data_IF_075729409421
#
_entry.id   IF_075729409421
#
_cell.length_a   1.000
_cell.length_b   1.000
_cell.length_c   1.000
_cell.angle_alpha   90.00
_cell.angle_beta   90.00
_cell.angle_gamma   90.00
#
_symmetry.space_group_name_H-M   'P 1'
#
loop_
_entity.id
_entity.type
_entity.pdbx_description
1 polymer ?
#
# COMPACT_ATOMS: atom_id res chain seq x y z
N UNK A 1 -43.33 -37.71 -45.32
CA UNK A 1 -44.96 -37.71 -44.52
C UNK A 1 -44.32 -36.15 -43.76
N UNK A 2 -45.10 -35.07 -43.69
CA UNK A 2 -45.06 -34.19 -42.69
C UNK A 2 -45.86 -34.27 -41.24
N UNK A 3 -45.10 -34.12 -40.34
CA UNK A 3 -46.08 -34.33 -39.21
C UNK A 3 -46.90 -33.15 -39.01
N UNK A 4 -47.91 -32.85 -39.07
CA UNK A 4 -48.56 -32.00 -39.04
C UNK A 4 -49.17 -31.93 -36.99
N UNK A 5 -48.46 -30.74 -36.56
CA UNK A 5 -48.01 -30.34 -35.20
C UNK A 5 -49.89 -29.96 -34.63
N UNK A 6 -50.56 -30.63 -33.63
CA UNK A 6 -51.54 -30.49 -32.66
C UNK A 6 -51.56 -29.33 -32.39
N UNK A 7 -52.69 -28.79 -32.29
CA UNK A 7 -53.80 -27.30 -31.61
C UNK A 7 -52.86 -27.15 -30.43
N UNK A 8 -52.69 -28.50 -29.30
CA UNK A 8 -51.94 -28.44 -28.33
C UNK A 8 -50.75 -28.33 -28.10
N UNK A 9 -49.97 -28.92 -29.11
CA UNK A 9 -48.28 -28.79 -29.38
C UNK A 9 -48.23 -26.93 -29.42
N UNK A 10 -48.66 -26.79 -30.25
CA UNK A 10 -48.44 -25.64 -30.82
C UNK A 10 -48.84 -24.25 -29.52
N UNK A 11 -50.04 -24.75 -28.71
CA UNK A 11 -50.37 -23.97 -27.64
C UNK A 11 -48.75 -23.75 -26.17
N UNK A 12 -48.38 -24.72 -26.34
CA UNK A 12 -46.88 -25.45 -25.38
C UNK A 12 -46.03 -24.75 -25.62
N UNK A 13 -45.53 -24.74 -26.58
CA UNK A 13 -44.38 -23.90 -27.20
C UNK A 13 -44.59 -22.70 -27.81
N UNK A 14 -45.65 -22.04 -27.79
CA UNK A 14 -46.10 -20.36 -27.50
C UNK A 14 -45.77 -20.13 -25.68
N UNK A 15 -46.38 -21.10 -24.66
CA UNK A 15 -46.30 -20.87 -23.83
C UNK A 15 -44.56 -20.70 -23.31
N UNK A 16 -44.08 -21.79 -23.64
CA UNK A 16 -42.40 -21.97 -23.26
C UNK A 16 -41.92 -20.95 -24.05
N UNK A 17 -42.33 -20.29 -25.04
CA UNK A 17 -41.32 -19.12 -25.70
C UNK A 17 -41.73 -18.00 -24.89
N UNK A 18 -43.20 -17.52 -24.24
CA UNK A 18 -43.23 -16.98 -23.57
C UNK A 18 -42.73 -16.73 -21.81
N UNK A 19 -42.60 -17.75 -21.51
CA UNK A 19 -41.33 -18.20 -20.07
C UNK A 19 -40.34 -17.53 -20.60
N UNK A 20 -39.74 -18.07 -21.53
CA UNK A 20 -38.29 -18.13 -21.73
C UNK A 20 -37.99 -15.96 -22.21
N UNK A 21 -39.22 -15.54 -23.16
CA UNK A 21 -38.71 -14.10 -23.13
C UNK A 21 -39.39 -13.57 -21.81
N UNK A 22 -40.09 -13.84 -21.17
CA UNK A 22 -40.11 -13.04 -19.61
C UNK A 22 -38.95 -13.60 -18.90
N UNK A 23 -38.57 -14.98 -19.05
CA UNK A 23 -37.38 -14.65 -18.22
C UNK A 23 -36.01 -14.11 -18.32
N UNK A 24 -36.03 -13.83 -19.39
CA UNK A 24 -34.80 -13.31 -19.95
C UNK A 24 -35.25 -11.68 -20.07
N UNK A 25 -36.08 -11.54 -20.37
CA UNK A 25 -36.48 -9.81 -19.98
C UNK A 25 -36.04 -9.70 -18.68
N UNK A 26 -36.79 -10.32 -17.76
CA UNK A 26 -36.07 -10.11 -15.90
C UNK A 26 -35.19 -9.69 -15.63
N UNK A 27 -34.46 -11.20 -16.44
CA UNK A 27 -32.92 -11.16 -15.94
C UNK A 27 -31.95 -10.13 -16.71
N UNK A 28 -32.81 -9.44 -17.52
CA UNK A 28 -32.05 -8.19 -18.68
C UNK A 28 -32.38 -6.71 -17.66
N UNK A 29 -33.51 -7.03 -16.96
CA UNK A 29 -33.89 -6.01 -15.74
C UNK A 29 -33.13 -5.66 -14.55
N UNK A 30 -32.70 -6.99 -14.02
CA UNK A 30 -32.04 -7.36 -12.96
C UNK A 30 -30.42 -7.05 -13.16
N UNK A 31 -29.93 -7.58 -14.28
CA UNK A 31 -28.71 -7.55 -14.87
C UNK A 31 -28.40 -5.41 -15.05
N UNK A 32 -29.19 -5.08 -15.74
CA UNK A 32 -29.55 -3.54 -15.96
C UNK A 32 -29.23 -2.53 -14.59
N UNK A 33 -30.10 -3.04 -13.49
CA UNK A 33 -30.10 -2.54 -12.58
C UNK A 33 -28.72 -3.14 -11.46
N UNK A 34 -28.51 -3.86 -11.65
CA UNK A 34 -27.29 -4.44 -11.00
C UNK A 34 -25.45 -4.30 -11.10
N UNK A 35 -25.84 -3.55 -13.01
CA UNK A 35 -24.89 -2.96 -13.63
C UNK A 35 -24.44 -1.66 -13.50
N UNK A 36 -26.08 -1.18 -13.61
CA UNK A 36 -26.09 0.33 -12.75
C UNK A 36 -25.48 0.73 -11.79
N UNK A 37 -25.28 0.16 -10.62
CA UNK A 37 -25.10 -0.04 -9.51
C UNK A 37 -23.23 0.47 -9.07
N UNK A 38 -22.59 -0.30 -10.22
CA UNK A 38 -20.94 -0.04 -9.99
C UNK A 38 -20.30 1.02 -11.17
N UNK A 39 -21.18 1.74 -12.26
CA UNK A 39 -20.60 2.60 -12.70
C UNK A 39 -22.00 3.91 -12.63
N UNK A 40 -22.16 4.41 -11.24
CA UNK A 40 -21.81 5.39 -10.81
C UNK A 40 -21.29 6.15 -10.80
N UNK A 41 -20.50 7.02 -11.69
CA UNK A 41 -19.96 8.10 -11.51
C UNK A 41 -20.39 8.68 -10.20
N UNK A 42 -20.30 8.59 -9.11
CA UNK A 42 -20.43 9.24 -7.96
C UNK A 42 -21.16 10.80 -8.13
N UNK A 43 -22.15 11.20 -8.84
CA UNK A 43 -22.26 13.01 -8.62
C UNK A 43 -21.78 13.01 -6.96
N UNK A 44 -20.54 14.05 -6.74
CA UNK A 44 -20.15 14.45 -6.07
C UNK A 44 -20.86 15.72 -5.09
N UNK A 45 -22.19 15.33 -4.92
CA UNK A 45 -23.10 16.19 -4.53
C UNK A 45 -22.54 17.16 -3.12
N UNK A 46 -22.30 18.46 -3.31
CA UNK A 46 -21.91 19.01 -2.08
C UNK A 46 -22.94 19.78 -2.20
N UNK A 47 -23.13 19.03 -0.89
CA UNK A 47 -24.36 19.57 0.42
C UNK A 47 -23.63 20.84 1.02
N UNK A 48 -24.40 21.95 0.92
CA UNK A 48 -23.93 23.13 1.41
C UNK A 48 -24.19 23.53 3.06
N UNK A 49 -25.17 22.86 3.47
CA UNK A 49 -25.76 22.69 4.59
C UNK A 49 -24.64 22.44 5.91
N UNK A 50 -24.19 23.42 6.31
CA UNK A 50 -23.34 23.60 7.39
C UNK A 50 -24.38 24.49 8.94
N UNK A 51 -23.87 24.01 10.19
CA UNK A 51 -24.60 25.08 11.09
C UNK A 51 -24.20 26.50 10.93
N UNK A 52 -25.58 27.31 11.05
CA UNK A 52 -25.57 28.79 10.94
C UNK A 52 -23.73 29.55 11.43
N UNK A 53 -23.17 29.23 12.13
CA UNK A 53 -22.28 29.59 12.98
C UNK A 53 -20.71 28.89 12.05
N UNK A 54 -20.97 28.15 11.19
CA UNK A 54 -19.86 27.85 10.19
C UNK A 54 -20.09 28.39 9.49
N UNK A 55 -21.69 28.44 8.63
CA UNK A 55 -21.82 29.32 7.40
C UNK A 55 -21.26 30.76 7.07
N UNK A 56 -20.84 31.71 8.78
CA UNK A 56 -20.20 32.97 8.27
C UNK A 56 -19.06 32.76 7.83
N UNK A 57 -18.08 31.69 8.43
CA UNK A 57 -16.69 31.60 7.75
C UNK A 57 -16.43 30.69 6.97
N UNK A 58 -17.42 30.51 5.83
CA UNK A 58 -17.45 29.88 4.61
C UNK A 58 -17.85 30.61 3.56
N UNK A 59 -18.37 31.77 3.50
CA UNK A 59 -18.69 32.45 2.95
C UNK A 59 -18.18 32.95 1.82
N UNK A 60 -16.61 33.64 2.09
CA UNK A 60 -15.45 33.45 0.95
C UNK A 60 -15.35 32.34 0.18
N UNK A 61 -14.90 31.20 1.50
CA UNK A 61 -14.54 30.17 0.26
C UNK A 61 -15.46 29.97 -0.70
N UNK A 62 -16.97 30.12 -0.54
CA UNK A 62 -18.01 29.91 -1.72
C UNK A 62 -18.20 30.92 -2.80
N UNK A 63 -17.85 32.22 -2.31
CA UNK A 63 -18.02 33.06 -3.57
C UNK A 63 -16.31 32.71 -4.42
N UNK A 64 -15.41 32.52 -3.98
CA UNK A 64 -14.11 32.01 -4.47
C UNK A 64 -14.33 30.63 -5.37
N UNK A 65 -15.48 29.76 -4.79
CA UNK A 65 -15.54 28.54 -5.68
C UNK A 65 -16.47 29.19 -6.96
N UNK A 66 -17.80 30.01 -6.83
CA UNK A 66 -18.15 30.59 -7.35
C UNK A 66 -18.04 31.29 -8.54
N UNK A 67 -16.52 31.67 -8.10
CA UNK A 67 -16.21 32.95 -9.24
C UNK A 67 -15.12 31.97 -10.18
N UNK A 68 -14.52 30.73 -9.86
CA UNK A 68 -13.79 30.02 -10.40
C UNK A 68 -15.04 29.22 -11.48
N UNK A 69 -16.07 28.49 -10.73
CA UNK A 69 -17.17 28.50 -11.78
C UNK A 69 -17.53 29.38 -12.84
N UNK A 70 -17.65 30.63 -12.56
CA UNK A 70 -18.18 31.66 -13.36
C UNK A 70 -17.27 31.92 -14.17
N UNK A 71 -15.96 32.30 -13.92
CA UNK A 71 -15.31 33.04 -14.65
C UNK A 71 -13.73 32.41 -14.89
N UNK A 72 -13.62 31.26 -14.47
CA UNK A 72 -12.05 30.35 -14.74
C UNK A 72 -12.31 30.17 -16.49
N UNK A 73 -11.18 30.12 -17.06
CA UNK A 73 -11.15 30.06 -18.88
C UNK A 73 -11.29 28.85 -19.12
N UNK A 74 -10.66 28.03 -18.53
CA UNK A 74 -11.19 26.27 -19.17
C UNK A 74 -11.37 25.32 -17.97
N UNK A 75 -13.19 25.70 -18.27
CA UNK A 75 -13.98 24.88 -17.49
C UNK A 75 -13.98 23.57 -17.47
N UNK A 76 -13.20 22.86 -18.58
CA UNK A 76 -13.03 21.52 -18.39
C UNK A 76 -11.90 20.73 -17.07
N UNK A 77 -11.31 21.49 -16.43
CA UNK A 77 -10.38 21.53 -15.49
C UNK A 77 -11.06 21.63 -13.75
N UNK A 78 -11.99 21.91 -14.30
CA UNK A 78 -13.26 21.89 -12.86
C UNK A 78 -13.88 21.23 -12.42
N UNK A 79 -13.13 20.11 -12.30
CA UNK A 79 -13.51 18.92 -11.73
C UNK A 79 -14.27 18.71 -10.01
N UNK A 80 -14.95 18.43 -10.11
CA UNK A 80 -15.32 19.18 -8.51
C UNK A 80 -14.51 18.78 -7.07
N UNK A 81 -14.14 16.89 -7.30
CA UNK A 81 -13.42 16.21 -6.54
C UNK A 81 -12.38 16.83 -6.37
N UNK A 82 -11.61 16.80 -7.37
CA UNK A 82 -10.55 17.58 -7.37
C UNK A 82 -10.18 18.74 -6.53
N UNK A 83 -11.13 19.71 -6.83
CA UNK A 83 -11.35 21.14 -6.25
C UNK A 83 -11.31 20.81 -4.65
N UNK A 84 -12.45 20.30 -4.26
CA UNK A 84 -12.55 19.82 -2.91
C UNK A 84 -11.37 19.37 -2.30
N UNK A 85 -10.98 17.44 -2.56
CA UNK A 85 -9.95 17.00 -2.12
C UNK A 85 -8.33 18.45 -2.36
N UNK A 86 -8.10 19.41 -2.95
CA UNK A 86 -7.60 20.41 -3.28
C UNK A 86 -7.46 21.47 -1.87
N UNK A 87 -8.88 22.01 -1.46
CA UNK A 87 -9.22 22.45 -0.71
C UNK A 87 -9.20 21.52 0.73
N UNK A 88 -9.45 20.22 1.40
CA UNK A 88 -8.74 19.71 2.10
C UNK A 88 -7.37 19.31 2.66
N UNK A 89 -6.76 19.70 1.50
CA UNK A 89 -5.13 19.16 1.18
C UNK A 89 -4.66 20.88 1.93
N UNK A 90 -5.19 22.01 1.59
CA UNK A 90 -4.82 23.01 2.20
C UNK A 90 -5.15 23.28 3.02
N UNK A 91 -6.41 23.30 3.87
CA UNK A 91 -7.05 23.18 4.82
C UNK A 91 -5.73 22.33 6.38
N UNK A 92 -5.29 21.39 5.79
CA UNK A 92 -4.84 20.40 6.61
C UNK A 92 -3.40 20.81 6.60
N UNK A 93 -2.89 21.35 5.61
CA UNK A 93 -1.06 21.55 5.40
C UNK A 93 -1.23 23.47 5.83
N UNK A 94 -2.08 24.06 6.00
CA UNK A 94 -2.02 25.02 7.15
C UNK A 94 -1.78 25.08 8.82
N UNK A 95 -1.73 23.63 8.83
CA UNK A 95 -1.40 23.80 10.60
C UNK A 95 0.52 23.57 10.89
N UNK A 96 0.86 24.06 9.62
CA UNK A 96 2.47 23.48 9.25
C UNK A 96 3.12 22.79 10.29
N UNK A 97 2.12 21.58 9.98
CA UNK A 97 2.46 20.45 10.82
C UNK A 97 2.85 19.27 9.31
N UNK A 98 4.23 18.29 8.77
CA UNK A 98 4.29 18.24 7.79
C UNK A 98 3.87 16.50 7.89
N UNK A 99 3.18 16.26 9.01
CA UNK A 99 2.93 14.68 9.50
C UNK A 99 1.13 14.62 9.59
N UNK A 100 0.71 15.93 9.46
CA UNK A 100 -0.62 16.13 9.50
C UNK A 100 -0.95 16.17 7.92
N UNK A 101 -1.77 14.83 7.70
CA UNK A 101 -1.72 14.72 6.07
C UNK A 101 -3.09 14.21 5.46
N UNK A 102 -4.50 14.57 4.54
CA UNK A 102 -4.85 14.56 3.84
C UNK A 102 -4.39 13.21 3.08
N UNK A 103 -4.60 12.08 2.97
CA UNK A 103 -4.57 11.04 2.24
C UNK A 103 -5.93 10.91 1.68
N UNK A 104 -6.20 11.17 -0.01
CA UNK A 104 -7.29 10.72 -0.75
C UNK A 104 -7.61 9.09 -1.21
N UNK A 105 -8.73 9.21 -1.30
CA UNK A 105 -9.18 7.41 -1.18
C UNK A 105 -8.17 6.50 -1.82
N UNK A 106 -7.59 6.53 -3.23
CA UNK A 106 -6.63 5.90 -3.42
C UNK A 106 -4.95 5.80 -2.56
N UNK A 107 -4.78 7.32 -2.39
CA UNK A 107 -3.96 7.36 -1.95
C UNK A 107 -3.79 6.46 -0.06
N UNK A 108 -4.53 6.76 0.29
CA UNK A 108 -5.20 6.04 2.03
C UNK A 108 -5.36 4.44 1.37
N UNK A 109 -5.55 3.97 0.00
CA UNK A 109 -5.52 2.56 -0.27
C UNK A 109 -4.04 2.25 -0.24
N UNK A 110 -3.51 2.56 -0.93
CA UNK A 110 -2.08 2.20 -1.05
C UNK A 110 -0.91 2.32 0.42
N UNK A 111 -1.51 3.53 1.13
CA UNK A 111 -0.87 3.03 2.52
C UNK A 111 -1.71 2.02 3.20
N UNK A 112 -2.78 1.79 3.25
CA UNK A 112 -2.63 0.46 3.92
C UNK A 112 -2.18 -0.60 3.27
N UNK A 113 -2.16 -0.58 1.76
CA UNK A 113 -1.66 -1.87 1.13
C UNK A 113 0.12 -1.91 1.44
N UNK A 114 0.33 -1.17 1.53
CA UNK A 114 2.14 -0.92 2.08
C UNK A 114 2.00 -1.45 3.59
N UNK A 115 1.07 -1.25 4.31
CA UNK A 115 0.97 -1.53 5.92
C UNK A 115 0.44 -2.95 6.07
N UNK A 116 -0.48 -3.63 5.13
CA UNK A 116 -0.60 -5.36 5.14
C UNK A 116 0.53 -6.04 4.40
N UNK A 117 1.58 -5.38 3.79
CA UNK A 117 2.80 -6.19 3.13
C UNK A 117 2.18 -6.88 1.59
N UNK A 118 0.79 -6.65 1.33
CA UNK A 118 0.51 -7.03 -0.04
C UNK A 118 -0.24 -5.77 -0.90
N UNK A 119 0.50 -6.05 -1.80
CA UNK A 119 -0.29 -4.62 -2.89
C UNK A 119 0.24 -5.44 -4.02
N UNK A 120 -1.02 -4.86 -5.49
CA UNK A 120 -0.68 -5.18 -6.53
C UNK A 120 0.03 -4.75 -7.10
N UNK A 121 0.42 -5.15 -7.99
CA UNK A 121 1.27 -4.91 -8.96
C UNK A 121 1.88 -5.80 -9.82
N UNK A 122 3.38 -5.55 -10.89
CA UNK A 122 3.79 -5.93 -11.74
C UNK A 122 5.14 -6.71 -11.31
N UNK A 123 5.56 -6.42 -9.80
CA UNK A 123 6.63 -6.91 -9.39
C UNK A 123 8.03 -6.46 -9.74
N UNK A 124 8.27 -5.10 -10.18
CA UNK A 124 9.84 -4.43 -10.08
C UNK A 124 10.21 -3.57 -9.00
N UNK A 125 11.48 -3.55 -8.54
CA UNK A 125 11.46 -2.60 -7.77
C UNK A 125 11.96 -1.34 -9.01
N UNK A 126 12.06 -0.34 -8.48
CA UNK A 126 11.90 0.71 -9.60
C UNK A 126 12.78 2.22 -8.86
N UNK A 127 13.55 2.82 -9.61
CA UNK A 127 14.38 3.93 -9.33
C UNK A 127 15.01 4.57 -10.15
N UNK A 128 15.63 5.51 -9.81
CA UNK A 128 16.02 6.84 -11.45
C UNK A 128 17.56 6.22 -11.69
N UNK A 129 17.85 6.37 -12.75
CA UNK A 129 19.51 5.88 -13.06
C UNK A 129 19.46 6.96 -14.58
N UNK A 130 20.76 7.61 -14.06
CA UNK A 130 21.15 8.57 -15.14
C UNK A 130 19.69 10.11 -15.36
N UNK A 131 19.23 10.19 -14.31
CA UNK A 131 17.85 11.58 -14.00
C UNK A 131 16.82 10.37 -14.95
N UNK A 132 16.47 9.32 -15.11
CA UNK A 132 15.38 8.57 -15.87
C UNK A 132 15.08 7.55 -15.34
N UNK A 133 13.78 6.90 -15.15
CA UNK A 133 12.63 5.96 -14.75
C UNK A 133 13.37 4.27 -15.18
N UNK A 134 13.74 3.97 -14.36
CA UNK A 134 14.78 2.63 -14.48
C UNK A 134 14.17 1.23 -13.58
N UNK A 135 14.19 0.14 -14.24
CA UNK A 135 13.70 -0.64 -13.71
C UNK A 135 15.70 -1.59 -12.78
N UNK A 136 15.47 -1.45 -11.28
CA UNK A 136 16.37 -1.93 -10.76
C UNK A 136 16.88 -3.04 -10.88
N UNK A 137 15.59 -3.97 -10.57
CA UNK A 137 15.52 -5.13 -10.63
C UNK A 137 14.13 -5.76 -10.46
N UNK A 138 13.64 -6.99 -11.90
CA UNK A 138 12.51 -7.58 -11.49
C UNK A 138 12.25 -8.39 -9.95
N UNK A 139 11.35 -8.58 -9.46
CA UNK A 139 11.26 -9.69 -8.27
C UNK A 139 10.89 -10.83 -8.99
N UNK A 140 11.47 -11.93 -8.44
CA UNK A 140 11.57 -13.15 -9.01
C UNK A 140 10.40 -14.00 -8.64
N UNK A 141 9.89 -14.32 -9.48
CA UNK A 141 8.96 -15.49 -9.76
C UNK A 141 7.51 -14.59 -10.50
N UNK A 142 7.86 -13.54 -10.28
CA UNK A 142 6.53 -12.21 -10.55
C UNK A 142 6.23 -12.00 -11.80
N UNK A 143 5.59 -11.44 -12.24
CA UNK A 143 4.77 -10.72 -13.26
C UNK A 143 5.98 -10.49 -14.68
N UNK A 144 6.49 -8.92 -13.97
CA UNK A 144 7.49 -8.69 -14.69
C UNK A 144 8.79 -9.35 -15.61
N UNK A 145 8.87 -9.96 -14.30
CA UNK A 145 9.83 -10.77 -14.66
C UNK A 145 10.03 -12.12 -16.10
N UNK A 146 8.76 -12.77 -15.65
CA UNK A 146 8.40 -13.56 -16.81
C UNK A 146 8.04 -12.93 -18.02
N UNK A 147 7.49 -11.96 -17.91
CA UNK A 147 7.57 -10.53 -19.33
C UNK A 147 9.10 -10.35 -19.83
N UNK A 148 10.41 -11.03 -18.87
CA UNK A 148 11.53 -10.74 -20.19
C UNK A 148 11.93 -9.45 -19.58
N UNK A 149 11.12 -8.32 -18.75
CA UNK A 149 11.66 -7.67 -17.80
C UNK A 149 13.34 -7.83 -17.09
N UNK A 150 13.94 -6.86 -17.42
CA UNK A 150 15.53 -6.88 -17.01
C UNK A 150 16.10 -5.56 -16.03
N UNK A 151 16.39 -5.94 -15.34
CA UNK A 151 17.64 -4.74 -14.42
C UNK A 151 18.38 -4.11 -15.19
N UNK A 152 17.78 -2.47 -15.31
CA UNK A 152 18.34 -1.57 -16.04
C UNK A 152 17.77 -0.97 -17.30
N UNK A 153 16.80 -1.56 -17.37
CA UNK A 153 15.69 -1.43 -18.16
C UNK A 153 14.92 -0.06 -18.13
N UNK A 154 14.82 1.03 -19.27
CA UNK A 154 14.08 2.45 -18.74
C UNK A 154 12.49 2.18 -18.66
N UNK A 155 11.51 2.64 -18.15
CA UNK A 155 10.29 2.68 -18.23
C UNK A 155 10.31 4.58 -19.03
N UNK A 156 9.90 4.12 -20.28
CA UNK A 156 9.78 5.52 -21.14
C UNK A 156 7.95 5.81 -20.76
N UNK A 157 7.13 5.16 -21.32
CA UNK A 157 5.72 5.76 -20.91
C UNK A 157 4.72 4.16 -19.62
N UNK A 158 3.71 4.94 -19.20
CA UNK A 158 3.03 3.74 -18.26
C UNK A 158 1.61 4.08 -19.02
N UNK A 159 0.91 2.63 -19.67
CA UNK A 159 -0.24 3.54 -20.18
C UNK A 159 -0.43 4.19 -21.27
N UNK A 160 0.17 4.45 -21.95
CA UNK A 160 0.78 5.67 -23.46
C UNK A 160 1.14 7.31 -22.47
N UNK A 161 0.91 7.38 -21.18
CA UNK A 161 1.35 8.41 -20.41
C UNK A 161 3.28 8.63 -20.55
N UNK A 162 3.51 9.53 -20.71
CA UNK A 162 4.67 9.81 -20.67
C UNK A 162 5.72 9.59 -19.14
N UNK A 163 6.77 9.55 -19.16
CA UNK A 163 7.34 9.32 -17.44
C UNK A 163 8.53 10.31 -17.45
N UNK A 164 8.73 11.07 -18.20
CA UNK A 164 9.85 12.29 -17.77
C UNK A 164 9.18 13.20 -17.01
N UNK A 165 10.04 13.08 -15.94
CA UNK A 165 10.17 14.42 -15.15
C UNK A 165 8.62 13.61 -13.77
N UNK A 166 8.42 12.81 -14.01
CA UNK A 166 7.09 11.94 -13.04
C UNK A 166 7.93 11.26 -12.08
N UNK A 167 7.50 11.81 -10.78
CA UNK A 167 8.01 11.36 -9.71
C UNK A 167 8.06 9.69 -9.48
N UNK A 168 9.12 9.10 -8.29
CA UNK A 168 8.99 7.78 -8.49
C UNK A 168 7.79 7.64 -7.42
N UNK A 169 7.17 8.20 -6.66
CA UNK A 169 5.78 8.00 -5.81
C UNK A 169 4.80 7.78 -6.93
N UNK A 170 4.70 8.34 -7.91
CA UNK A 170 3.80 8.96 -9.12
C UNK A 170 3.58 7.61 -9.77
N UNK A 171 5.05 7.60 -11.00
CA UNK A 171 5.33 6.24 -11.16
C UNK A 171 4.60 4.71 -10.62
N UNK A 172 5.34 4.67 -9.36
CA UNK A 172 4.69 3.62 -8.94
C UNK A 172 3.00 3.57 -8.80
N UNK A 173 2.44 4.51 -8.35
CA UNK A 173 1.13 4.86 -8.23
C UNK A 173 0.19 4.50 -9.54
N UNK A 174 1.03 4.31 -10.71
CA UNK A 174 0.74 4.36 -11.90
C UNK A 174 0.36 3.10 -12.46
N UNK A 175 1.79 2.42 -11.86
CA UNK A 175 2.16 1.13 -12.37
C UNK A 175 1.63 0.13 -11.69
N UNK A 176 0.63 0.98 -9.82
CA UNK A 176 -0.10 -0.09 -9.24
C UNK A 176 -1.56 -0.20 -9.86
N UNK A 177 -2.30 -0.99 -9.45
CA UNK A 177 -3.86 -1.33 -10.26
C UNK A 177 -4.80 -2.82 -9.49
N UNK A 178 -5.46 -2.87 -9.38
CA UNK A 178 -6.46 -4.03 -8.91
C UNK A 178 -5.83 -5.28 -9.69
N UNK A 179 -5.79 -6.18 -8.88
CA UNK A 179 -5.71 -7.05 -9.31
C UNK A 179 -6.51 -8.05 -10.68
N UNK A 180 -5.80 -8.99 -11.26
CA UNK A 180 -6.05 -8.74 -12.91
C UNK A 180 -5.72 -8.09 -13.77
N UNK A 181 -5.90 -6.84 -13.41
CA UNK A 181 -6.06 -5.67 -14.72
C UNK A 181 -4.58 -5.67 -15.05
N UNK A 182 -4.62 -5.33 -16.25
CA UNK A 182 -3.17 -5.12 -17.12
C UNK A 182 -2.47 -3.41 -16.91
N UNK A 183 -1.21 -3.61 -16.82
CA UNK A 183 -0.52 -2.17 -17.17
C UNK A 183 0.26 -2.60 -18.68
N UNK A 184 0.42 -1.25 -19.74
CA UNK A 184 1.10 -1.81 -20.44
C UNK A 184 2.68 -0.63 -20.27
N UNK A 185 3.78 -0.71 -20.24
CA UNK A 185 5.18 -0.34 -20.26
C UNK A 185 5.66 -0.24 -21.40
N UNK A 186 5.92 0.90 -22.18
CA UNK A 186 6.93 1.19 -22.97
C UNK A 186 8.03 1.14 -22.60
N UNK A 187 9.22 0.86 -23.02
CA UNK A 187 10.46 0.23 -22.17
C UNK A 187 11.68 0.78 -23.19
N UNK A 188 12.58 1.15 -22.63
CA UNK A 188 14.00 1.05 -23.71
C UNK A 188 15.32 0.54 -23.07
N UNK A 189 15.83 -0.70 -23.88
CA UNK A 189 17.06 -1.56 -23.02
C UNK A 189 18.49 -1.12 -23.84
N UNK A 190 19.13 -1.11 -22.68
CA UNK A 190 20.38 -0.56 -23.11
C UNK A 190 20.96 -1.34 -24.52
N UNK A 191 21.68 -0.44 -25.52
CA UNK A 191 21.86 -1.52 -26.26
C UNK A 191 21.07 -1.74 -27.55
N UNK A 192 19.87 -1.49 -27.39
CA UNK A 192 18.68 -1.45 -28.29
C UNK A 192 18.42 -0.32 -28.67
N UNK A 193 18.03 0.09 -30.57
CA UNK A 193 17.82 0.78 -30.57
C UNK A 193 15.91 1.71 -30.67
N UNK A 194 15.25 0.40 -30.44
CA UNK A 194 14.03 0.55 -30.55
C UNK A 194 13.70 0.31 -28.83
N UNK A 195 12.31 1.39 -28.69
CA UNK A 195 11.78 0.93 -27.79
C UNK A 195 10.99 -0.27 -27.60
N UNK A 196 10.24 -1.23 -27.08
CA UNK A 196 9.31 -2.15 -26.87
C UNK A 196 8.25 -2.05 -25.72
N UNK A 197 6.99 -2.38 -26.03
CA UNK A 197 6.18 -2.68 -25.11
C UNK A 197 5.51 -3.72 -24.57
N UNK A 198 5.05 -3.88 -23.31
CA UNK A 198 5.23 -5.14 -22.86
C UNK A 198 3.90 -4.98 -21.56
N UNK A 199 3.09 -5.68 -21.92
CA UNK A 199 1.43 -5.51 -21.36
C UNK A 199 1.80 -6.77 -20.18
N UNK A 200 1.84 -6.46 -18.91
CA UNK A 200 1.88 -7.05 -17.38
C UNK A 200 0.50 -7.28 -17.01
N UNK A 201 -0.28 -8.70 -16.67
CA UNK A 201 -1.15 -8.80 -16.07
C UNK A 201 -0.45 -8.83 -14.48
N UNK A 202 -1.40 -7.25 -13.68
CA UNK A 202 -1.07 -7.26 -12.31
C UNK A 202 -1.67 -8.62 -10.77
N UNK A 203 -0.24 -8.65 -10.43
CA UNK A 203 -0.76 -10.07 -9.61
C UNK A 203 -0.74 -9.59 -8.15
N UNK A 204 -0.55 -10.05 -6.87
CA UNK A 204 -0.85 -10.10 -5.99
C UNK A 204 0.46 -10.09 -5.35
N UNK A 205 1.67 -9.02 -4.81
CA UNK A 205 3.07 -9.11 -4.46
C UNK A 205 2.96 -8.74 -2.73
N UNK A 206 4.07 -10.20 -2.14
CA UNK A 206 3.95 -10.50 -1.12
C UNK A 206 5.37 -10.06 -0.61
N UNK A 207 5.50 -9.33 0.40
CA UNK A 207 6.64 -8.57 0.26
C UNK A 207 6.61 -9.17 2.00
N UNK A 208 7.83 -9.55 2.20
CA UNK A 208 8.01 -10.68 3.99
C UNK A 208 8.18 -8.94 4.92
N UNK A 209 7.67 -8.56 6.27
CA UNK A 209 8.54 -8.17 7.00
C UNK A 209 9.75 -8.09 7.60
N UNK A 210 10.07 -9.63 7.77
CA UNK A 210 11.03 -10.21 8.28
C UNK A 210 12.03 -11.01 7.52
N UNK A 211 13.31 -10.80 7.15
CA UNK A 211 13.99 -11.52 6.70
C UNK A 211 15.41 -12.22 7.39
N UNK A 212 15.09 -13.06 8.07
CA UNK A 212 16.29 -14.30 8.64
C UNK A 212 17.69 -14.54 7.97
N UNK A 213 18.87 -14.35 8.25
CA UNK A 213 20.03 -15.17 7.85
C UNK A 213 21.32 -15.23 8.64
N UNK A 214 21.51 -16.61 8.62
CA UNK A 214 22.93 -16.77 9.48
C UNK A 214 23.99 -16.67 8.73
N UNK A 215 24.95 -15.47 10.01
CA UNK A 215 26.47 -15.37 9.47
C UNK A 215 27.13 -15.97 10.19
N UNK A 216 28.14 -16.75 9.54
CA UNK A 216 29.73 -17.40 10.31
C UNK A 216 30.11 -16.10 11.33
N UNK A 217 30.56 -16.19 12.47
CA UNK A 217 31.42 -15.40 13.21
C UNK A 217 33.00 -16.17 12.83
N UNK A 218 34.40 -15.31 13.38
CA UNK A 218 35.65 -15.83 12.94
C UNK A 218 35.61 -17.36 13.82
N UNK A 219 35.01 -17.54 15.21
CA UNK A 219 34.98 -18.80 15.72
C UNK A 219 34.00 -19.79 15.24
N UNK A 220 33.34 -19.95 13.67
CA UNK A 220 32.73 -21.18 13.67
C UNK A 220 31.07 -20.73 14.35
N UNK A 221 31.10 -20.01 15.08
CA UNK A 221 29.78 -20.11 15.65
C UNK A 221 28.30 -18.65 14.61
N UNK A 222 27.52 -18.55 15.23
CA UNK A 222 26.45 -18.55 14.30
C UNK A 222 25.95 -17.01 14.66
N UNK A 223 25.81 -15.73 13.84
CA UNK A 223 24.70 -14.62 14.27
C UNK A 223 23.87 -14.75 13.75
N UNK A 224 22.71 -14.64 14.52
CA UNK A 224 21.46 -14.25 13.63
C UNK A 224 21.71 -12.69 12.95
N UNK A 225 21.12 -12.43 12.14
CA UNK A 225 21.11 -11.23 11.25
C UNK A 225 19.44 -11.59 11.17
N UNK A 226 18.26 -10.82 11.89
CA UNK A 226 16.92 -10.39 11.93
C UNK A 226 17.07 -9.24 11.01
N UNK A 227 16.39 -8.87 9.99
CA UNK A 227 16.57 -7.70 9.44
C UNK A 227 14.69 -7.32 9.32
N UNK A 228 14.46 -6.31 9.79
CA UNK A 228 12.25 -6.33 10.03
C UNK A 228 12.56 -4.63 8.97
N UNK A 229 11.78 -5.06 8.30
CA UNK A 229 11.66 -4.43 7.32
C UNK A 229 10.39 -3.25 7.02
N UNK A 230 9.54 -3.71 8.24
CA UNK A 230 7.96 -2.75 8.28
C UNK A 230 7.63 -3.59 9.28
N UNK A 231 6.56 -2.36 9.90
CA UNK A 231 5.72 -3.04 11.25
C UNK A 231 4.44 -2.97 10.34
N UNK A 232 3.80 -4.07 9.39
CA UNK A 232 2.83 -4.49 9.07
C UNK A 232 2.09 -5.75 9.58
N UNK A 233 0.78 -6.12 8.83
CA UNK A 233 -0.10 -6.91 9.38
C UNK A 233 0.29 -8.46 10.02
N UNK A 234 1.52 -9.06 9.03
CA UNK A 234 2.00 -10.09 8.80
C UNK A 234 3.40 -10.10 9.90
N UNK A 235 3.58 -8.99 10.66
CA UNK A 235 5.07 -8.95 11.31
C UNK A 235 5.00 -10.30 12.26
N UNK A 236 3.96 -9.77 13.06
CA UNK A 236 4.41 -10.71 14.51
C UNK A 236 3.66 -12.28 14.25
N UNK A 237 3.52 -12.57 13.19
CA UNK A 237 3.68 -13.91 12.52
C UNK A 237 4.96 -14.68 12.16
N UNK A 238 5.64 -13.95 11.55
CA UNK A 238 6.46 -13.87 10.88
C UNK A 238 7.74 -13.68 11.98
N UNK A 239 7.88 -12.69 12.74
CA UNK A 239 8.95 -12.75 13.69
C UNK A 239 9.05 -13.77 14.31
N UNK A 240 7.69 -14.63 14.71
CA UNK A 240 7.78 -15.67 16.26
C UNK A 240 8.03 -16.98 15.22
N UNK A 241 8.24 -17.05 13.95
CA UNK A 241 8.51 -17.96 12.95
C UNK A 241 10.38 -17.58 12.87
N UNK A 242 10.81 -16.63 12.38
CA UNK A 242 12.05 -16.66 12.59
C UNK A 242 12.82 -16.81 14.14
N UNK A 243 12.17 -16.09 15.19
CA UNK A 243 12.49 -16.46 16.40
C UNK A 243 12.50 -17.79 16.80
N UNK A 244 11.39 -18.54 16.45
CA UNK A 244 11.40 -20.05 16.72
C UNK A 244 12.63 -20.55 15.68
N UNK A 245 13.31 -20.22 14.61
CA UNK A 245 14.06 -20.64 14.02
C UNK A 245 16.02 -20.60 14.50
N UNK A 246 15.74 -19.06 15.05
CA UNK A 246 17.13 -18.96 15.60
C UNK A 246 17.80 -19.45 16.88
N UNK A 247 16.39 -19.82 17.88
CA UNK A 247 16.24 -21.11 19.19
C UNK A 247 16.63 -22.18 18.56
N UNK A 248 16.32 -22.99 17.49
CA UNK A 248 16.91 -24.66 17.15
C UNK A 248 18.51 -24.52 16.86
N UNK A 249 19.18 -23.39 16.59
CA UNK A 249 20.47 -23.35 16.58
C UNK A 249 21.65 -23.20 18.04
N UNK A 250 22.24 -24.34 18.79
CA UNK A 250 22.45 -24.47 19.82
C UNK A 250 24.19 -23.70 19.95
N UNK A 251 24.89 -23.41 18.54
CA UNK A 251 25.99 -22.44 18.39
C UNK A 251 25.75 -20.97 17.92
N UNK A 252 24.90 -20.77 18.52
CA UNK A 252 24.07 -19.20 18.35
C UNK A 252 24.87 -18.53 19.64
N UNK A 253 25.73 -17.35 18.47
CA UNK A 253 26.92 -16.16 19.22
C UNK A 253 25.45 -14.79 20.11
N UNK A 254 24.92 -14.40 19.21
CA UNK A 254 24.00 -13.60 19.50
C UNK A 254 23.16 -13.16 17.97
N UNK A 255 22.28 -11.99 18.33
CA UNK A 255 21.69 -11.85 17.52
C UNK A 255 21.86 -10.06 16.93
N UNK A 256 21.77 -9.92 15.47
CA UNK A 256 21.60 -8.69 14.90
C UNK A 256 20.02 -8.37 14.87
N UNK A 257 19.57 -7.26 15.37
CA UNK A 257 18.50 -6.66 14.47
C UNK A 257 18.53 -5.73 14.21
N UNK A 258 18.40 -5.74 12.63
CA UNK A 258 18.87 -4.38 11.18
C UNK A 258 17.46 -3.60 11.11
N UNK A 259 17.68 -2.78 11.96
CA UNK A 259 16.35 -1.69 11.68
C UNK A 259 16.41 -0.80 10.18
N UNK A 260 17.86 -1.12 9.59
CA UNK A 260 17.73 0.27 8.44
C UNK A 260 17.13 0.27 7.47
N UNK A 261 16.62 1.29 7.05
CA UNK A 261 15.60 1.46 5.86
C UNK A 261 14.08 0.99 6.38
N UNK A 262 13.91 1.10 7.90
CA UNK A 262 11.99 0.45 8.13
C UNK A 262 11.63 1.66 8.68
N UNK A 263 10.73 2.45 7.64
CA UNK A 263 9.92 3.84 7.86
C UNK A 263 8.82 3.43 9.55
N UNK A 264 9.22 1.97 9.80
CA UNK A 264 8.15 1.99 10.83
C UNK A 264 6.93 0.86 10.55
N UNK A 265 5.43 1.37 10.86
CA UNK A 265 4.50 1.15 10.22
C UNK A 265 3.75 0.99 12.25
N UNK A 266 3.03 -0.24 12.53
CA UNK A 266 2.11 0.12 14.05
C UNK A 266 2.65 0.40 15.23
N UNK A 267 2.40 0.97 15.82
CA UNK A 267 2.67 0.95 16.97
C UNK A 267 2.40 0.10 18.02
N UNK A 268 1.42 -0.79 17.78
CA UNK A 268 1.20 -2.08 18.50
C UNK A 268 2.09 -2.94 18.57
N UNK A 269 3.07 -3.57 16.89
CA UNK A 269 3.48 -3.82 16.33
C UNK A 269 5.00 -3.48 16.93
N UNK A 270 5.60 -2.15 17.28
CA UNK A 270 6.84 -2.03 18.04
C UNK A 270 6.74 -2.33 18.81
N UNK A 271 5.30 -2.26 20.09
CA UNK A 271 5.37 -3.14 21.37
C UNK A 271 5.82 -4.32 21.52
N UNK A 272 5.45 -5.14 20.59
CA UNK A 272 4.85 -6.14 20.43
C UNK A 272 6.77 -6.92 19.96
N UNK A 273 7.40 -6.34 19.30
CA UNK A 273 8.88 -6.29 18.83
C UNK A 273 9.69 -5.94 20.33
N UNK A 274 9.42 -4.73 20.49
CA UNK A 274 10.77 -4.89 21.77
C UNK A 274 10.27 -5.21 22.97
N UNK A 275 9.11 -5.93 23.39
CA UNK A 275 9.18 -7.13 24.43
C UNK A 275 9.78 -8.09 23.87
N UNK A 276 10.37 -8.81 22.46
CA UNK A 276 11.20 -9.90 22.73
C UNK A 276 12.52 -9.63 23.50
N UNK A 277 12.64 -8.50 23.45
CA UNK A 277 14.17 -8.52 24.02
C UNK A 277 14.10 -7.39 25.31
N UNK A 278 13.41 -7.32 26.06
CA UNK A 278 12.99 -6.63 27.24
C UNK A 278 11.86 -7.76 28.18
N UNK A 279 12.68 -7.37 29.50
CA UNK A 279 11.64 -8.60 30.43
C UNK A 279 10.68 -7.93 31.05
N UNK A 280 10.57 -6.43 31.22
CA UNK A 280 9.85 -5.78 31.69
C UNK A 280 9.78 -4.59 31.82
N UNK A 281 9.18 -3.33 32.04
CA UNK A 281 8.86 -1.93 31.87
C UNK A 281 8.70 -0.98 30.76
N UNK A 282 8.32 0.15 30.93
CA UNK A 282 7.79 0.66 29.99
C UNK A 282 8.88 0.49 28.45
N UNK A 283 7.84 0.20 27.32
CA UNK A 283 8.25 1.00 25.92
C UNK A 283 7.63 2.09 25.17
N UNK A 284 6.90 2.51 25.28
CA UNK A 284 6.53 3.90 24.78
C UNK A 284 5.81 4.91 25.41
N UNK A 285 5.34 5.70 25.84
CA UNK A 285 4.31 6.86 26.05
C UNK A 285 3.67 7.48 24.85
N UNK A 286 2.26 7.84 25.03
CA UNK A 286 1.59 8.26 23.83
C UNK A 286 0.97 9.69 24.38
N UNK A 287 1.57 10.69 24.25
CA UNK A 287 0.25 11.99 24.61
C UNK A 287 -0.48 12.09 23.17
N UNK A 288 -1.76 12.69 23.85
CA UNK A 288 -2.43 13.33 23.41
C UNK A 288 -3.32 14.96 23.77
N UNK A 289 -4.20 15.56 22.92
CA UNK A 289 -4.54 16.51 22.92
C UNK A 289 -5.70 16.79 24.55
N UNK A 290 -5.86 15.88 25.15
CA UNK A 290 -6.86 15.52 26.08
C UNK A 290 -6.46 15.12 27.74
N UNK A 291 -5.21 15.66 27.71
CA UNK A 291 -4.02 15.69 29.18
C UNK A 291 -4.21 13.96 29.65
N UNK A 292 -4.55 12.97 28.65
CA UNK A 292 -4.48 11.63 28.91
C UNK A 292 -3.36 11.34 27.61
N UNK A 293 -2.25 10.91 29.08
CA UNK A 293 -1.23 9.97 28.35
C UNK A 293 -1.08 8.34 28.52
N UNK A 294 -1.40 7.91 27.34
CA UNK A 294 -1.25 6.25 27.53
C UNK A 294 0.10 5.52 27.40
N UNK A 295 0.60 5.13 28.36
CA UNK A 295 1.60 4.08 27.93
C UNK A 295 1.61 3.06 27.80
N UNK A 296 2.69 2.36 27.06
CA UNK A 296 2.76 1.08 26.28
C UNK A 296 3.66 0.17 26.99
N UNK A 297 3.48 -0.77 28.16
CA UNK A 297 4.81 -1.58 28.14
C UNK A 297 4.82 -2.63 27.99
N UNK A 298 5.83 -3.59 28.48
CA UNK A 298 6.46 -4.85 28.03
C UNK A 298 5.15 -5.53 27.64
N UNK A 299 4.64 -6.42 26.48
CA UNK A 299 3.47 -6.36 26.67
C UNK A 299 3.49 -8.48 26.49
N UNK A 300 4.37 -9.01 26.73
CA UNK A 300 4.20 -10.42 26.34
C UNK A 300 5.93 -10.65 27.10
N UNK A 301 6.32 -12.08 27.16
CA UNK A 301 7.69 -12.49 27.69
C UNK A 301 8.32 -13.06 26.11
N UNK A 302 9.26 -12.02 25.84
CA UNK A 302 10.53 -12.95 24.31
C UNK A 302 10.65 -13.94 25.06
N UNK A 303 10.93 -14.99 24.12
CA UNK A 303 12.03 -16.04 24.05
C UNK A 303 13.74 -15.65 23.85
N UNK A 304 14.19 -14.55 23.16
CA UNK A 304 15.07 -14.09 22.99
C UNK A 304 15.88 -13.07 24.01
N UNK A 305 15.22 -12.97 25.17
CA UNK A 305 15.75 -11.32 26.27
C UNK A 305 17.34 -11.86 26.39
N UNK A 306 17.92 -13.15 26.42
CA UNK A 306 19.27 -13.25 27.37
C UNK A 306 20.26 -13.45 26.18
N UNK A 307 19.67 -13.22 25.03
CA UNK A 307 20.46 -13.57 24.20
C UNK A 307 21.69 -11.96 23.63
N UNK A 308 23.03 -12.26 23.14
CA UNK A 308 23.49 -10.95 23.05
C UNK A 308 23.11 -10.56 22.27
N UNK A 309 22.42 -9.05 22.17
CA UNK A 309 21.78 -8.34 20.98
C UNK A 309 22.85 -7.29 20.55
N UNK A 310 22.74 -6.73 19.08
CA UNK A 310 23.15 -5.65 18.43
C UNK A 310 22.16 -5.06 17.99
N UNK A 311 21.43 -3.66 17.55
CA UNK A 311 20.46 -2.96 16.89
C UNK A 311 21.18 -2.04 16.22
N UNK A 312 20.86 -2.41 14.77
CA UNK A 312 21.42 -1.43 13.45
C UNK A 312 20.44 -0.57 13.23
N UNK A 313 20.48 0.70 13.02
CA UNK A 313 19.71 1.91 12.34
C UNK A 313 20.55 2.85 11.67
N UNK A 314 19.59 3.68 11.08
CA UNK A 314 20.31 4.44 10.12
C UNK A 314 19.07 5.79 9.67
N UNK A 315 19.35 6.20 8.97
CA UNK A 315 18.37 8.01 8.66
C UNK A 315 17.18 6.98 7.75
N UNK A 316 17.61 5.99 7.48
CA UNK A 316 15.92 5.77 6.89
C UNK A 316 14.96 4.46 8.02
N UNK A 317 15.62 4.61 9.13
CA UNK A 317 14.75 4.30 10.33
C UNK A 317 13.95 4.98 11.33
N UNK A 318 12.71 4.99 11.32
CA UNK A 318 11.75 6.19 11.83
C UNK A 318 10.37 5.24 12.56
N UNK A 319 9.86 6.24 12.97
CA UNK A 319 8.17 5.73 13.98
C UNK A 319 8.62 4.75 14.59
N UNK A 320 7.80 3.49 14.20
CA UNK A 320 8.07 2.43 14.68
C UNK A 320 9.02 1.44 15.31
N UNK A 321 9.97 2.02 14.13
CA UNK A 321 11.55 1.54 14.42
C UNK A 321 12.78 1.86 15.65
N UNK A 322 12.15 3.44 15.42
CA UNK A 322 12.79 4.14 16.42
C UNK A 322 12.28 3.93 18.11
N UNK A 323 11.25 3.68 18.19
CA UNK A 323 10.24 3.59 19.75
C UNK A 323 10.81 2.38 19.89
N UNK A 324 11.10 0.51 18.79
CA UNK A 324 11.85 -0.50 19.26
C UNK A 324 13.65 -0.20 19.84
N UNK A 325 13.89 0.63 19.09
CA UNK A 325 15.27 0.93 18.89
C UNK A 325 15.96 2.20 21.02
N UNK A 326 14.81 3.25 20.69
CA UNK A 326 14.99 3.75 21.47
C UNK A 326 14.38 3.02 23.00
N UNK A 327 13.43 1.97 23.17
CA UNK A 327 12.91 1.42 24.36
C UNK A 327 14.41 0.53 24.57
N UNK A 328 14.90 -0.30 23.42
CA UNK A 328 16.25 -1.37 24.09
C UNK A 328 17.76 -0.30 24.09
N UNK A 329 17.32 0.56 23.60
CA UNK A 329 18.43 1.73 24.13
C UNK A 329 18.26 1.94 25.81
N UNK A 330 17.07 2.83 25.93
CA UNK A 330 16.75 3.01 27.67
C UNK A 330 17.07 2.22 28.47
N UNK A 331 16.45 0.76 28.16
CA UNK A 331 16.66 0.27 28.89
C UNK A 331 18.34 -0.65 28.89
N UNK A 332 19.30 -0.49 28.58
CA UNK A 332 20.26 -0.35 28.25
C UNK A 332 20.33 -1.99 27.88
N UNK A 333 20.01 -2.39 27.35
CA UNK A 333 19.55 -3.98 26.28
C UNK A 333 20.14 -3.53 25.67
N UNK A 334 20.74 -2.93 24.56
CA UNK A 334 22.44 -3.68 23.76
C UNK A 334 22.32 -1.82 22.88
N UNK A 335 23.60 -1.92 22.61
CA UNK A 335 24.19 -1.20 22.11
C UNK A 335 23.70 -1.06 20.46
N UNK A 336 22.95 0.50 20.27
CA UNK A 336 22.66 0.51 19.26
C UNK A 336 23.93 1.17 18.27
N UNK A 337 23.62 0.79 16.78
CA UNK A 337 24.77 0.98 16.11
C UNK A 337 24.49 1.85 14.76
#
# INVERSE_FOLDING_TARGET
MKKKMTLKQVRTIIFGLILVVSSFGAGFFYAKKAFSSEESSSLFTIDRKTSIEKEQGFSLFWDVWDRLEKDFLNKAALVSKTMVNGAIKGMVASLDDPYTVYLEPKENKYSKEDLSGEFYGVGIQLGYRDGYLAVIAPLSGMPAEKQGIKAGDFIVKVDGNDMTDVSLPEAVTMIRGPNGTKVKLTMLRAGEPDTFDVEIVRQVIIVPSVELKFLEASGGEKIAHLKLTRFGDKTDEEWLKAVDEILKDENLKGVILDLRNNPGGYLKGAVFIASEFLSSGVVVSQEGSKEETQTYSVSRSGKITEQKLVVLVNEGSASASEIVAGAIQDHNRAEIV
#
